data_IF_010736643742
#
_entry.id   IF_010736643742
#
_cell.length_a   1.000
_cell.length_b   1.000
_cell.length_c   1.000
_cell.angle_alpha   90.00
_cell.angle_beta   90.00
_cell.angle_gamma   90.00
#
_symmetry.space_group_name_H-M   'P 1'
#
loop_
_entity.id
_entity.type
_entity.pdbx_description
1 polymer ?
#
# COMPACT_ATOMS: atom_id res chain seq x y z
N UNK A 1 8.72 5.41 -6.56
CA UNK A 1 9.30 6.30 -7.05
C UNK A 1 10.42 7.05 -6.59
N UNK A 2 11.01 7.70 -7.61
CA UNK A 2 12.50 8.22 -6.84
C UNK A 2 12.85 9.98 -7.88
N UNK A 3 13.58 10.08 -7.92
CA UNK A 3 14.36 10.99 -8.46
C UNK A 3 14.33 10.92 -10.38
N UNK A 4 14.98 9.78 -10.50
CA UNK A 4 15.36 9.15 -11.75
C UNK A 4 13.56 9.01 -12.40
N UNK A 5 13.60 8.73 -13.39
CA UNK A 5 12.13 8.05 -14.09
C UNK A 5 11.21 8.79 -13.77
N UNK A 6 10.03 8.37 -14.46
CA UNK A 6 8.35 9.19 -14.15
C UNK A 6 8.10 9.08 -12.66
N UNK A 7 7.62 10.38 -12.25
CA UNK A 7 6.80 10.23 -10.63
C UNK A 7 5.87 8.94 -10.87
N UNK A 8 4.89 8.02 -9.78
CA UNK A 8 4.44 7.43 -9.65
C UNK A 8 3.00 7.40 -10.49
N UNK A 9 2.33 8.99 -10.47
CA UNK A 9 1.55 9.35 -10.90
C UNK A 9 1.31 9.39 -12.32
N UNK A 10 2.55 9.68 -12.95
CA UNK A 10 2.87 9.80 -14.47
C UNK A 10 3.12 8.46 -14.72
N UNK A 11 3.43 7.55 -14.45
CA UNK A 11 3.43 5.80 -14.22
C UNK A 11 2.36 5.35 -15.03
N UNK A 12 1.54 5.41 -13.66
CA UNK A 12 -0.02 5.21 -13.68
C UNK A 12 -0.39 5.70 -14.64
N UNK A 13 -0.15 6.88 -15.39
CA UNK A 13 -1.08 7.63 -16.87
C UNK A 13 -0.20 6.84 -17.82
N UNK A 14 1.09 6.77 -18.00
CA UNK A 14 1.56 6.06 -18.89
C UNK A 14 1.38 4.88 -19.43
N UNK A 15 1.05 3.70 -18.48
CA UNK A 15 0.69 2.59 -18.29
C UNK A 15 -0.46 1.90 -18.36
N UNK A 16 -1.38 2.90 -17.71
CA UNK A 16 -2.80 2.80 -17.98
C UNK A 16 -3.75 3.76 -18.50
N UNK A 17 -3.41 4.36 -19.70
CA UNK A 17 -3.75 5.58 -20.34
C UNK A 17 -5.50 5.43 -20.36
N UNK A 18 -6.36 4.32 -20.29
CA UNK A 18 -7.85 4.08 -20.69
C UNK A 18 -8.65 4.10 -19.22
N UNK A 19 -7.62 3.73 -17.67
CA UNK A 19 -7.78 3.68 -16.64
C UNK A 19 -8.93 5.30 -16.07
N UNK A 20 -9.83 5.42 -15.43
CA UNK A 20 -10.20 6.40 -14.75
C UNK A 20 -8.92 7.00 -13.83
N UNK A 21 -9.42 9.07 -13.07
CA UNK A 21 -8.56 9.04 -12.22
C UNK A 21 -8.95 8.14 -10.82
N UNK A 22 -10.18 8.08 -10.67
CA UNK A 22 -10.30 7.27 -9.62
C UNK A 22 -9.67 5.73 -9.31
N UNK A 23 -9.11 5.15 -10.63
CA UNK A 23 -9.01 3.66 -10.77
C UNK A 23 -7.46 3.97 -10.81
N UNK A 24 -7.28 5.15 -11.04
CA UNK A 24 -5.14 5.70 -11.02
C UNK A 24 -5.05 5.83 -9.49
N UNK A 25 -5.93 6.83 -8.61
CA UNK A 25 -5.56 6.90 -7.36
C UNK A 25 -5.68 5.67 -6.64
N UNK A 26 -6.78 4.65 -6.79
CA UNK A 26 -6.56 3.17 -6.20
C UNK A 26 -5.33 2.12 -6.42
N UNK A 27 -4.80 2.35 -7.36
CA UNK A 27 -3.59 1.65 -7.75
C UNK A 27 -2.66 2.84 -6.96
N UNK A 28 -2.64 4.06 -7.20
CA UNK A 28 -1.89 4.49 -6.16
C UNK A 28 -1.81 4.29 -4.67
N UNK A 29 -2.54 4.19 -4.40
CA UNK A 29 -3.11 3.73 -2.86
C UNK A 29 -2.50 2.44 -2.22
N UNK A 30 -2.77 1.45 -3.38
CA UNK A 30 -1.92 0.19 -3.42
C UNK A 30 -0.49 0.14 -3.48
N UNK A 31 0.16 0.92 -4.51
CA UNK A 31 1.77 1.10 -4.55
C UNK A 31 2.07 1.77 -3.27
N UNK A 32 2.12 2.82 -2.31
CA UNK A 32 1.97 3.31 -1.70
C UNK A 32 2.13 2.18 -0.01
N UNK A 33 0.56 1.13 -0.21
CA UNK A 33 0.72 0.05 1.30
C UNK A 33 2.02 -0.34 0.80
N UNK A 34 2.22 -0.94 -0.52
CA UNK A 34 3.20 -1.60 -0.90
C UNK A 34 4.65 -0.76 0.34
N UNK A 35 4.99 -0.50 -0.28
CA UNK A 35 5.77 0.79 0.31
C UNK A 35 6.28 0.73 1.68
N UNK A 36 5.02 1.15 2.31
CA UNK A 36 5.00 1.59 3.83
C UNK A 36 4.85 -0.07 4.28
N UNK A 37 3.88 -1.14 3.78
CA UNK A 37 4.04 -2.24 4.66
C UNK A 37 5.15 -3.24 4.35
N UNK A 38 5.95 -3.55 3.09
CA UNK A 38 7.42 -3.46 3.31
C UNK A 38 7.98 -3.50 4.68
N UNK A 39 9.22 -4.56 4.53
CA UNK A 39 10.33 -4.64 5.12
C UNK A 39 11.12 -3.81 4.79
N UNK A 40 12.04 -3.28 5.57
CA UNK A 40 13.09 -2.21 5.13
C UNK A 40 12.93 -0.79 5.56
N UNK A 41 13.61 0.01 4.84
CA UNK A 41 13.53 1.90 4.61
C UNK A 41 12.70 2.07 3.69
N UNK A 42 11.52 2.91 4.20
CA UNK A 42 10.70 3.28 3.28
C UNK A 42 11.18 4.58 2.69
N UNK A 43 11.02 4.15 1.15
CA UNK A 43 11.30 5.51 0.79
C UNK A 43 10.25 6.16 -0.61
N UNK A 44 9.89 6.75 -0.24
CA UNK A 44 8.85 7.67 -1.43
C UNK A 44 9.53 9.16 -1.93
N UNK A 45 9.05 9.65 -3.02
CA UNK A 45 9.25 10.94 -3.58
C UNK A 45 8.24 12.00 -3.01
N UNK A 46 9.32 13.07 -2.89
CA UNK A 46 8.19 14.00 -1.94
C UNK A 46 7.00 14.51 -2.87
N UNK A 47 6.12 14.15 -2.86
CA UNK A 47 4.59 14.94 -3.43
C UNK A 47 4.08 13.30 -3.77
N UNK A 48 4.41 12.35 -3.28
CA UNK A 48 3.66 11.21 -3.94
C UNK A 48 2.66 10.84 -3.16
N UNK A 49 2.88 11.22 -2.06
CA UNK A 49 1.20 11.55 -0.96
C UNK A 49 0.45 12.48 -1.37
N UNK A 50 0.54 13.00 -2.55
CA UNK A 50 -0.64 13.74 -3.39
C UNK A 50 -0.57 14.12 -4.58
N UNK A 51 -0.54 12.75 -5.14
CA UNK A 51 -0.52 12.23 -6.72
C UNK A 51 0.57 13.27 -7.29
N UNK A 52 1.89 14.04 -6.95
CA UNK A 52 2.25 14.80 -7.78
C UNK A 52 2.61 14.05 -9.15
N UNK A 53 2.43 14.68 -9.82
CA UNK A 53 3.10 14.89 -11.49
C UNK A 53 4.16 15.36 -11.94
N UNK A 54 4.27 15.19 -12.74
CA UNK A 54 5.56 16.14 -13.50
C UNK A 54 5.80 15.60 -14.85
N UNK A 55 4.18 15.64 -15.59
CA UNK A 55 3.68 15.80 -17.23
C UNK A 55 4.13 14.41 -17.83
N UNK A 56 5.04 13.48 -17.00
CA UNK A 56 5.46 11.96 -18.11
C UNK A 56 6.86 12.32 -18.43
N UNK A 57 7.48 13.48 -17.67
CA UNK A 57 9.12 13.71 -18.15
C UNK A 57 9.73 12.66 -17.23
N UNK A 58 10.56 11.93 -17.84
CA UNK A 58 11.47 10.83 -17.52
C UNK A 58 12.35 11.63 -16.48
N UNK A 59 13.16 11.91 -16.97
CA UNK A 59 14.17 12.82 -16.15
C UNK A 59 14.36 14.29 -16.02
N UNK A 60 13.68 14.62 -15.04
CA UNK A 60 13.38 15.89 -15.15
C UNK A 60 14.13 16.97 -14.37
N UNK A 61 15.48 16.46 -14.13
CA UNK A 61 16.90 17.10 -13.31
C UNK A 61 17.18 18.76 -13.54
N UNK A 62 17.27 18.45 -14.96
CA UNK A 62 17.51 19.93 -15.66
C UNK A 62 16.56 20.43 -15.97
N UNK A 63 14.77 20.28 -15.96
CA UNK A 63 13.72 20.72 -16.25
C UNK A 63 13.42 22.24 -15.08
N UNK A 64 13.19 22.81 -16.23
CA UNK A 64 12.01 24.19 -15.34
C UNK A 64 10.97 24.08 -14.38
N UNK A 65 11.38 25.09 -13.59
CA UNK A 65 10.13 25.44 -12.46
C UNK A 65 8.76 24.45 -12.87
N UNK A 66 7.93 24.89 -13.85
CA UNK A 66 6.78 24.37 -14.13
C UNK A 66 7.03 22.78 -14.36
N UNK A 67 7.92 22.16 -14.29
CA UNK A 67 8.06 20.63 -13.87
C UNK A 67 8.36 20.25 -12.84
N UNK A 68 9.25 20.79 -12.22
CA UNK A 68 9.78 21.03 -10.48
C UNK A 68 9.03 21.03 -9.53
N UNK A 69 8.34 21.93 -9.52
CA UNK A 69 7.90 22.77 -8.51
C UNK A 69 6.49 21.79 -7.78
N UNK A 70 6.35 21.38 -6.68
CA UNK A 70 5.78 21.02 -6.27
C UNK A 70 4.39 21.86 -6.06
N UNK A 71 3.39 21.35 -6.66
CA UNK A 71 2.11 21.86 -6.81
C UNK A 71 0.40 21.41 -5.34
N UNK A 72 1.27 22.33 -4.24
CA UNK A 72 1.02 22.09 -3.31
C UNK A 72 -0.65 21.86 -3.25
N UNK A 73 -1.80 22.73 -4.30
CA UNK A 73 -2.75 22.36 -4.47
C UNK A 73 -3.36 20.98 -4.31
N UNK A 74 -2.53 20.10 -4.33
CA UNK A 74 -2.59 18.49 -4.70
C UNK A 74 -3.16 18.04 -3.80
N UNK A 75 -2.81 18.77 -2.70
CA UNK A 75 -2.95 18.12 -1.04
C UNK A 75 -4.66 18.38 -0.93
N UNK A 76 -4.72 19.16 -1.42
CA UNK A 76 -6.48 19.23 -1.38
C UNK A 76 -7.27 18.92 -2.24
N UNK A 77 -6.66 19.44 -3.55
CA UNK A 77 -7.55 17.81 -4.85
C UNK A 77 -7.61 16.53 -4.57
N UNK A 78 -6.48 16.06 -3.89
CA UNK A 78 -6.47 14.60 -3.76
C UNK A 78 -6.27 14.15 -2.25
N UNK A 79 -6.80 14.79 -1.51
CA UNK A 79 -6.88 14.94 -0.08
C UNK A 79 -6.72 13.31 -0.23
N UNK A 80 -7.65 12.84 -0.52
CA UNK A 80 -7.83 11.31 0.21
C UNK A 80 -6.95 10.13 -0.22
N UNK A 81 -6.07 10.45 -0.98
CA UNK A 81 -4.29 9.85 -1.10
C UNK A 81 -3.70 10.19 0.09
N UNK A 82 -3.77 11.53 0.08
CA UNK A 82 -2.96 12.26 1.05
C UNK A 82 -3.42 11.87 2.21
N UNK A 83 -4.44 11.80 3.34
CA UNK A 83 -4.69 11.02 4.34
C UNK A 83 -4.68 9.65 4.37
N UNK A 84 -5.12 8.92 3.22
CA UNK A 84 -4.54 7.13 2.81
C UNK A 84 -2.94 7.49 3.56
N UNK A 85 -2.33 7.81 2.92
CA UNK A 85 -0.68 7.69 3.03
C UNK A 85 -0.48 8.14 4.59
N UNK A 86 -1.36 9.37 5.18
CA UNK A 86 -0.91 9.33 6.50
C UNK A 86 -0.98 8.25 7.65
N UNK A 87 -2.57 7.44 7.07
CA UNK A 87 -2.97 6.68 7.85
C UNK A 87 -1.65 5.45 7.79
N UNK A 88 -1.16 5.34 6.69
CA UNK A 88 0.12 4.04 6.58
C UNK A 88 1.01 4.33 7.66
N UNK A 89 1.60 5.77 7.67
CA UNK A 89 2.67 6.17 7.92
C UNK A 89 2.66 6.21 9.54
N UNK A 90 1.22 6.26 10.07
CA UNK A 90 0.62 6.11 11.36
C UNK A 90 0.52 4.23 11.57
N UNK A 91 0.32 3.99 10.72
CA UNK A 91 -0.11 2.23 10.91
C UNK A 91 1.60 1.88 11.41
N UNK A 92 2.66 1.90 10.38
CA UNK A 92 3.98 1.58 10.32
C UNK A 92 4.48 2.04 11.46
N UNK A 93 4.20 2.94 11.69
CA UNK A 93 5.02 3.89 13.26
C UNK A 93 4.24 2.95 14.39
N UNK A 94 3.41 2.48 14.55
CA UNK A 94 2.09 1.97 15.95
C UNK A 94 2.88 0.43 15.72
N UNK A 95 3.04 0.01 14.52
CA UNK A 95 3.05 -1.65 14.64
C UNK A 95 4.65 -1.98 14.26
N UNK A 96 5.73 -1.91 15.10
CA UNK A 96 6.97 -2.70 15.03
C UNK A 96 7.23 -4.19 14.04
N UNK A 97 5.84 -4.82 13.67
CA UNK A 97 6.05 -5.70 13.09
C UNK A 97 6.72 -5.53 11.21
N UNK A 98 6.38 -3.91 11.03
CA UNK A 98 6.66 -3.49 9.83
C UNK A 98 7.90 -2.94 9.42
N UNK A 99 8.58 -2.95 10.80
CA UNK A 99 9.67 -2.62 10.51
C UNK A 99 10.93 -3.77 11.76
N UNK A 100 10.70 -4.62 11.59
CA UNK A 100 12.12 -5.34 12.17
C UNK A 100 13.25 -5.38 11.65
N UNK A 101 13.78 -4.66 10.86
CA UNK A 101 15.57 -3.95 10.78
C UNK A 101 16.77 -5.30 10.95
N UNK A 102 15.93 -6.68 10.76
CA UNK A 102 16.80 -7.80 11.13
C UNK A 102 16.20 -8.73 10.13
N UNK A 103 17.22 -9.49 9.26
CA UNK A 103 16.96 -10.78 8.04
C UNK A 103 16.41 -11.84 8.65
N UNK A 104 17.07 -12.08 10.13
CA UNK A 104 16.56 -13.28 10.86
C UNK A 104 15.46 -13.49 11.48
N UNK A 105 14.81 -11.78 11.41
CA UNK A 105 13.60 -12.36 12.25
C UNK A 105 12.42 -11.70 11.37
N UNK A 106 12.97 -11.43 9.96
CA UNK A 106 11.86 -11.35 9.03
C UNK A 106 12.10 -12.63 8.45
N UNK A 107 12.83 -13.57 8.27
CA UNK A 107 12.79 -15.14 7.76
C UNK A 107 12.22 -15.80 8.51
N UNK A 108 11.99 -15.51 10.12
CA UNK A 108 11.54 -16.25 11.63
C UNK A 108 9.79 -15.47 11.04
N UNK A 109 9.61 -14.51 11.04
CA UNK A 109 7.69 -14.32 11.37
C UNK A 109 7.28 -13.73 9.57
N UNK A 110 7.81 -13.55 8.92
CA UNK A 110 7.11 -13.59 7.68
C UNK A 110 7.57 -14.52 7.06
N UNK A 111 5.73 -14.80 6.49
CA UNK A 111 5.28 -16.02 5.36
C UNK A 111 4.99 -15.37 4.13
N UNK A 112 5.23 -15.64 3.13
CA UNK A 112 4.44 -15.12 1.67
C UNK A 112 3.32 -16.03 1.83
N UNK A 113 1.74 -15.77 1.62
CA UNK A 113 0.78 -16.70 1.53
C UNK A 113 0.73 -16.87 0.13
N UNK A 114 0.21 -18.40 -0.17
CA UNK A 114 0.33 -19.18 -1.11
C UNK A 114 -1.06 -18.28 -2.21
N UNK A 115 -1.26 -18.19 -2.93
CA UNK A 115 -1.79 -17.41 -4.36
C UNK A 115 -2.20 -17.68 -5.66
N UNK A 116 -3.49 -17.79 -5.81
CA UNK A 116 -4.08 -18.46 -7.41
C UNK A 116 -3.39 -17.17 -8.21
N UNK A 117 -2.98 -17.36 -9.66
CA UNK A 117 -3.01 -16.65 -10.82
C UNK A 117 -1.58 -15.99 -10.04
N UNK A 118 -2.06 -14.87 -11.12
CA UNK A 118 -1.16 -13.53 -11.17
C UNK A 118 -1.65 -12.44 -10.16
N UNK A 119 -0.90 -10.94 -10.35
CA UNK A 119 -1.55 -9.68 -10.00
C UNK A 119 -1.97 -10.06 -8.22
N UNK A 120 -1.70 -11.04 -7.71
CA UNK A 120 -2.21 -11.05 -6.44
C UNK A 120 -0.93 -11.43 -5.20
N UNK A 121 -0.51 -10.59 -4.44
CA UNK A 121 0.10 -11.28 -3.45
C UNK A 121 -0.39 -10.69 -1.77
N UNK A 122 0.11 -11.87 -1.17
CA UNK A 122 0.07 -11.85 0.05
C UNK A 122 0.79 -12.37 1.30
N UNK A 123 1.21 -11.62 1.99
CA UNK A 123 2.07 -12.32 3.53
C UNK A 123 1.42 -12.19 4.65
N UNK A 124 1.66 -12.89 5.43
CA UNK A 124 1.42 -13.10 7.09
C UNK A 124 2.59 -12.66 8.41
N UNK A 125 2.54 -11.49 8.65
CA UNK A 125 3.52 -11.17 10.21
C UNK A 125 2.88 -11.87 10.84
N UNK A 126 3.77 -13.12 11.38
CA UNK A 126 3.22 -13.80 12.95
C UNK A 126 3.65 -13.82 13.85
N UNK A 127 2.72 -14.59 14.77
CA UNK A 127 3.60 -14.71 16.34
C UNK A 127 3.95 -13.09 16.72
N UNK A 128 3.24 -12.33 17.15
CA UNK A 128 4.13 -10.71 17.58
C UNK A 128 5.14 -10.39 16.93
N UNK A 129 4.94 -10.85 15.66
CA UNK A 129 6.67 -10.37 15.01
C UNK A 129 7.11 -8.52 15.54
N UNK A 130 8.30 -8.94 16.13
CA UNK A 130 8.91 -7.71 16.53
C UNK A 130 8.62 -7.30 17.83
N UNK A 131 7.75 -7.91 18.63
CA UNK A 131 6.89 -7.56 19.76
C UNK A 131 5.85 -6.23 19.66
N UNK A 132 5.23 -6.87 18.50
CA UNK A 132 3.68 -5.88 18.08
C UNK A 132 2.85 -6.57 19.15
N UNK A 133 1.66 -5.55 19.18
CA UNK A 133 0.73 -6.09 20.05
C UNK A 133 -0.13 -6.90 19.10
N UNK A 134 -0.57 -6.53 17.88
CA UNK A 134 -1.50 -7.55 17.01
C UNK A 134 -0.74 -8.95 16.71
N UNK A 135 -1.40 -10.19 17.05
CA UNK A 135 -0.50 -11.67 17.12
C UNK A 135 -0.10 -12.06 15.62
N UNK A 136 -1.55 -11.56 14.74
CA UNK A 136 -0.95 -11.75 13.30
C UNK A 136 -1.25 -11.00 12.07
N UNK A 137 -1.00 -10.26 11.55
CA UNK A 137 -1.07 -9.29 10.52
C UNK A 137 -0.95 -9.76 8.97
N UNK A 138 -2.35 -9.89 8.72
CA UNK A 138 -2.22 -10.66 7.05
C UNK A 138 -2.35 -9.10 6.03
N UNK A 139 -1.14 -9.14 5.36
CA UNK A 139 -1.44 -7.63 4.14
C UNK A 139 -1.85 -8.16 2.68
N UNK A 140 -2.81 -8.27 2.42
CA UNK A 140 -2.60 -8.53 0.44
C UNK A 140 -2.79 -7.38 -0.31
N UNK A 141 -2.57 -8.01 -1.60
CA UNK A 141 -2.36 -7.03 -2.49
C UNK A 141 -3.02 -7.11 -3.79
N UNK A 142 -4.22 -7.10 -4.29
CA UNK A 142 -5.15 -7.19 -5.66
C UNK A 142 -4.99 -6.07 -6.60
N UNK A 143 -3.94 -6.08 -7.59
CA UNK A 143 -4.15 -5.47 -9.01
C UNK A 143 -5.19 -5.20 -9.81
N UNK A 144 -5.57 -6.76 -9.69
CA UNK A 144 -6.64 -7.18 -10.78
C UNK A 144 -7.83 -6.28 -10.97
N UNK A 145 -8.80 -6.39 -12.02
CA UNK A 145 -9.80 -5.75 -12.21
C UNK A 145 -10.85 -6.17 -11.27
N UNK A 146 -10.82 -7.39 -11.01
CA UNK A 146 -11.88 -7.84 -10.07
C UNK A 146 -11.69 -8.34 -8.74
N UNK A 147 -12.49 -8.56 -7.30
CA UNK A 147 -11.96 -8.96 -6.00
C UNK A 147 -11.13 -10.53 -6.29
N UNK A 148 -10.48 -10.74 -5.32
CA UNK A 148 -9.49 -12.11 -5.50
C UNK A 148 -10.02 -12.86 -3.92
N UNK A 149 -10.03 -13.89 -3.94
CA UNK A 149 -10.28 -15.23 -3.29
C UNK A 149 -8.63 -14.93 -2.50
N UNK A 150 -8.84 -15.27 -0.82
CA UNK A 150 -7.18 -15.59 -0.68
C UNK A 150 -7.35 -16.78 0.84
N UNK A 151 -7.06 -17.66 0.63
CA UNK A 151 -7.03 -18.18 1.88
C UNK A 151 -6.22 -17.94 2.82
N UNK A 152 -6.73 -17.70 4.41
CA UNK A 152 -5.84 -17.71 5.62
C UNK A 152 -5.94 -18.92 6.33
N UNK A 153 -5.00 -18.86 7.41
CA UNK A 153 -5.40 -19.02 8.44
C UNK A 153 -6.55 -18.71 8.73
N UNK A 154 -7.29 -20.13 9.75
CA UNK A 154 -8.33 -19.93 10.13
C UNK A 154 -8.34 -19.08 11.53
N UNK A 155 -9.69 -17.99 11.75
CA UNK A 155 -9.41 -17.15 12.62
C UNK A 155 -10.21 -15.88 12.62
N UNK A 156 -10.54 -15.50 13.58
CA UNK A 156 -11.41 -13.97 13.72
C UNK A 156 -10.20 -12.74 13.36
N UNK A 157 -10.23 -11.76 12.23
CA UNK A 157 -9.51 -11.03 11.94
C UNK A 157 -10.55 -9.65 11.98
N UNK A 158 -9.90 -8.75 12.52
CA UNK A 158 -10.20 -6.80 12.34
C UNK A 158 -9.64 -6.47 11.19
N UNK A 159 -10.53 -5.78 10.29
CA UNK A 159 -10.37 -5.23 8.90
C UNK A 159 -9.49 -3.70 9.50
N UNK A 160 -8.55 -3.55 8.68
CA UNK A 160 -7.67 -2.14 9.57
C UNK A 160 -7.52 -1.81 7.80
N UNK A 161 -7.43 -1.98 6.76
CA UNK A 161 -7.22 -1.69 5.59
C UNK A 161 -8.39 -2.49 4.44
N UNK A 162 -9.36 -1.44 3.14
CA UNK A 162 -10.12 -2.46 2.72
C UNK A 162 -10.45 -0.74 1.65
N UNK A 163 -10.16 -1.19 0.21
CA UNK A 163 -11.23 -0.64 -0.41
C UNK A 163 -10.60 1.25 -0.44
N UNK A 164 -8.87 1.55 -0.48
CA UNK A 164 -8.50 2.34 -0.33
C UNK A 164 -8.96 3.26 1.09
N UNK A 165 -9.74 2.59 2.00
CA UNK A 165 -9.28 3.19 3.03
C UNK A 165 -8.61 2.53 4.51
N UNK A 166 -8.19 3.20 5.47
CA UNK A 166 -7.55 2.91 6.80
C UNK A 166 -8.43 3.34 7.68
N UNK A 167 -8.75 2.53 8.95
CA UNK A 167 -9.24 2.36 10.04
C UNK A 167 -8.18 1.84 10.64
N UNK A 168 -7.22 2.41 12.04
CA UNK A 168 -6.59 1.53 13.18
C UNK A 168 -7.50 0.40 13.95
N UNK A 169 -8.58 1.36 14.35
CA UNK A 169 -9.45 0.88 15.11
C UNK A 169 -10.57 0.08 14.82
N UNK A 170 -10.34 -0.59 13.59
CA UNK A 170 -10.83 -1.60 12.69
C UNK A 170 -12.22 -1.08 12.10
N UNK A 171 -12.43 -1.02 10.78
CA UNK A 171 -13.81 -1.23 9.66
C UNK A 171 -14.56 -2.04 9.94
N UNK A 172 -14.39 -3.07 11.07
CA UNK A 172 -14.96 -4.54 11.11
C UNK A 172 -13.97 -5.95 11.11
N UNK A 173 -15.17 -7.01 11.11
CA UNK A 173 -14.48 -8.50 11.10
C UNK A 173 -14.94 -9.58 10.46
N UNK A 174 -13.78 -10.47 9.57
CA UNK A 174 -14.07 -11.28 9.16
C UNK A 174 -13.52 -12.73 9.56
N UNK A 175 -14.01 -13.78 9.57
CA UNK A 175 -13.93 -15.08 10.25
C UNK A 175 -14.13 -15.97 9.14
N UNK A 176 -13.48 -16.97 9.42
CA UNK A 176 -13.21 -18.44 9.15
C UNK A 176 -11.48 -18.15 8.29
N UNK A 177 -11.27 -19.14 7.07
CA UNK A 177 -10.43 -19.20 6.34
C UNK A 177 -9.80 -18.97 5.11
N UNK A 178 -10.56 -18.17 4.78
CA UNK A 178 -10.82 -17.42 3.58
C UNK A 178 -11.53 -15.71 3.35
N UNK A 179 -10.81 -14.65 2.67
CA UNK A 179 -10.78 -13.56 2.61
C UNK A 179 -10.91 -13.08 1.12
N UNK A 180 -11.89 -12.13 0.81
CA UNK A 180 -12.13 -11.46 -0.56
C UNK A 180 -11.16 -9.99 -0.51
N UNK A 181 -10.46 -10.17 -1.14
CA UNK A 181 -9.80 -8.80 -1.29
C UNK A 181 -10.14 -7.80 -2.60
N UNK A 182 -10.93 -6.83 -2.18
CA UNK A 182 -11.25 -6.06 -3.60
C UNK A 182 -10.26 -6.00 -4.65
N UNK A 183 -11.30 -5.47 -5.75
CA UNK A 183 -10.05 -4.99 -6.92
C UNK A 183 -9.28 -3.67 -6.37
N UNK A 184 -8.48 -3.96 -7.17
CA UNK A 184 -7.12 -2.59 -7.25
C UNK A 184 -6.93 -1.74 -6.06
N UNK A 185 -6.78 -2.72 -5.03
CA UNK A 185 -7.06 -2.73 -3.55
C UNK A 185 -6.00 -3.25 -2.69
N UNK A 186 -5.53 -2.89 -1.53
CA UNK A 186 -4.81 -3.61 -0.43
C UNK A 186 -5.63 -4.02 0.70
N UNK A 187 -5.62 -4.69 1.29
CA UNK A 187 -6.22 -5.63 2.72
C UNK A 187 -5.39 -5.79 3.70
N UNK A 188 -5.43 -4.98 4.84
CA UNK A 188 -4.94 -5.07 5.87
C UNK A 188 -5.87 -5.65 7.25
N UNK A 189 -5.67 -7.25 7.77
CA UNK A 189 -5.92 -7.84 8.79
C UNK A 189 -5.49 -8.40 9.55
N UNK A 190 -5.89 -7.97 10.73
CA UNK A 190 -4.92 -8.61 12.22
C UNK A 190 -6.13 -9.36 13.52
N UNK A 191 -5.45 -9.89 14.20
CA UNK A 191 -5.72 -10.52 15.34
C UNK A 191 -5.39 -10.03 16.06
#
# INVERSE_FOLDING_TARGET
SCHDDMCLADRLKATMPDATDEERASLHKLAETFVFTSQGVPFIFAGDEMMRDKKGIHNSYNSPDSINTIDWRNKTIHHDVFDYVRELITLRKNHPAFRMGDADKVRQYMEFLPVEGSNLVAFILKDNANGDSWKNIIVAFNSRKEPAKLSIPAGRYTIVCKDGKIKQSGMGQVSGNEIIVPARSAMIIHQ
#
